data_IF_633673008366
#
_entry.id   IF_633673008366
#
_cell.length_a   1.000
_cell.length_b   1.000
_cell.length_c   1.000
_cell.angle_alpha   90.00
_cell.angle_beta   90.00
_cell.angle_gamma   90.00
#
_symmetry.space_group_name_H-M   'P 1'
#
loop_
_entity.id
_entity.type
_entity.pdbx_description
1 polymer ?
#
# COMPACT_ATOMS: atom_id res chain seq x y z
N UNK A 1 -70.10 -21.09 -13.30
CA UNK A 1 -69.48 -22.64 -13.58
C UNK A 1 -68.59 -22.49 -12.63
N UNK A 2 -68.64 -22.50 -10.97
CA UNK A 2 -67.52 -22.79 -10.10
C UNK A 2 -67.44 -24.43 -9.72
N UNK A 3 -67.32 -25.18 -9.46
CA UNK A 3 -66.27 -25.15 -8.25
C UNK A 3 -64.82 -25.03 -7.61
N UNK A 4 -64.84 -24.30 -6.54
CA UNK A 4 -64.50 -25.38 -5.25
C UNK A 4 -63.23 -26.05 -5.31
N UNK A 5 -62.36 -25.19 -5.61
CA UNK A 5 -61.05 -25.77 -4.53
C UNK A 5 -60.44 -24.96 -3.47
N UNK A 6 -60.85 -25.01 -1.94
CA UNK A 6 -60.79 -25.27 -1.12
C UNK A 6 -59.35 -24.19 -0.29
N UNK A 7 -59.77 -23.08 0.61
CA UNK A 7 -59.07 -22.58 1.52
C UNK A 7 -58.61 -23.18 2.19
N UNK A 8 -57.24 -23.82 2.79
CA UNK A 8 -56.77 -24.65 3.45
C UNK A 8 -55.42 -23.79 4.27
N UNK A 9 -55.90 -23.03 5.25
CA UNK A 9 -55.41 -22.42 6.09
C UNK A 9 -54.15 -23.16 6.81
N UNK A 10 -53.04 -22.89 6.89
CA UNK A 10 -51.85 -23.97 7.57
C UNK A 10 -50.75 -22.65 7.83
N UNK A 11 -51.13 -22.12 8.97
CA UNK A 11 -50.44 -21.76 9.85
C UNK A 11 -48.74 -22.53 10.87
N UNK A 12 -47.45 -22.07 10.35
CA UNK A 12 -46.71 -22.65 10.96
C UNK A 12 -45.53 -21.58 10.74
N UNK A 13 -45.74 -21.39 11.84
CA UNK A 13 -44.87 -19.56 12.81
C UNK A 13 -43.29 -21.29 13.31
N UNK A 14 -42.39 -20.86 12.02
CA UNK A 14 -41.29 -21.23 12.21
C UNK A 14 -40.60 -19.70 12.66
N UNK A 15 -40.18 -20.07 13.96
CA UNK A 15 -38.82 -19.21 14.66
C UNK A 15 -37.64 -19.31 13.77
N UNK A 16 -37.05 -18.76 12.69
CA UNK A 16 -35.49 -18.86 12.41
C UNK A 16 -34.66 -17.93 13.17
N UNK A 17 -33.66 -18.67 13.70
CA UNK A 17 -32.60 -18.04 14.83
C UNK A 17 -32.35 -16.67 14.46
N UNK A 18 -31.80 -15.84 14.73
CA UNK A 18 -30.95 -14.75 14.20
C UNK A 18 -29.26 -15.57 14.17
N UNK A 19 -29.46 -15.41 12.87
CA UNK A 19 -27.90 -15.75 12.14
C UNK A 19 -26.76 -15.01 12.84
N UNK A 20 -26.50 -15.14 13.45
CA UNK A 20 -25.42 -14.13 13.81
C UNK A 20 -23.81 -14.80 12.96
N UNK A 21 -23.94 -14.04 12.07
CA UNK A 21 -22.56 -14.06 10.95
C UNK A 21 -21.79 -13.91 12.00
N UNK A 22 -21.11 -14.60 12.42
CA UNK A 22 -20.09 -14.76 13.25
C UNK A 22 -19.10 -14.41 12.00
N UNK A 23 -18.35 -13.48 11.47
CA UNK A 23 -17.48 -13.49 10.70
C UNK A 23 -16.35 -12.60 11.04
N UNK A 24 -15.81 -14.13 12.31
CA UNK A 24 -14.69 -14.06 12.56
C UNK A 24 -13.12 -13.40 12.09
N UNK A 25 -12.67 -12.41 12.59
CA UNK A 25 -11.80 -11.85 12.13
C UNK A 25 -11.02 -11.55 10.50
N UNK A 26 -11.56 -10.57 10.04
CA UNK A 26 -10.83 -10.00 9.49
C UNK A 26 -9.94 -9.11 9.61
N UNK A 27 -8.56 -9.82 9.79
CA UNK A 27 -7.82 -8.38 10.35
C UNK A 27 -7.09 -7.54 9.29
N UNK A 28 -7.44 -6.06 9.64
CA UNK A 28 -6.63 -5.03 8.72
C UNK A 28 -6.01 -5.76 7.72
N UNK A 29 -6.50 -6.45 6.28
CA UNK A 29 -5.44 -6.80 5.63
C UNK A 29 -4.39 -5.77 5.03
N UNK A 30 -3.10 -5.89 6.01
CA UNK A 30 -2.23 -4.97 5.80
C UNK A 30 -1.94 -5.52 4.27
N UNK A 31 -2.33 -4.51 3.71
CA UNK A 31 -1.78 -4.56 2.10
C UNK A 31 -0.17 -4.98 1.93
N UNK A 32 -0.51 -5.92 1.84
CA UNK A 32 0.91 -6.72 1.15
C UNK A 32 1.76 -5.76 0.15
N UNK A 33 2.36 -4.77 1.09
CA UNK A 33 3.32 -3.57 -0.18
C UNK A 33 3.85 -4.21 -1.04
N UNK A 34 3.89 -4.43 -2.04
CA UNK A 34 4.85 -5.08 -2.72
C UNK A 34 6.12 -5.19 -2.43
N UNK A 35 6.44 -6.53 -1.95
CA UNK A 35 8.10 -6.85 -1.13
C UNK A 35 8.82 -6.77 -2.77
N UNK A 36 8.77 -5.69 -3.44
CA UNK A 36 9.87 -5.60 -4.28
C UNK A 36 11.27 -5.45 -3.87
N UNK A 37 12.89 -5.96 -4.56
CA UNK A 37 13.65 -5.61 -3.49
C UNK A 37 14.13 -4.22 -3.62
N UNK A 38 14.64 -4.16 -2.79
CA UNK A 38 15.42 -2.44 -2.05
C UNK A 38 16.55 -2.71 -2.47
N UNK A 39 16.75 -1.32 -3.63
CA UNK A 39 17.83 -0.98 -3.68
C UNK A 39 18.95 -0.05 -2.22
N UNK A 40 20.17 -0.25 -2.29
CA UNK A 40 20.86 0.64 -1.71
C UNK A 40 20.99 2.53 -2.39
N UNK A 41 21.04 3.16 -1.40
CA UNK A 41 20.95 4.80 -1.38
C UNK A 41 21.21 5.26 -0.71
N UNK A 42 22.04 6.76 -1.13
CA UNK A 42 22.46 7.47 0.46
C UNK A 42 22.11 8.79 -0.15
N UNK A 43 21.27 9.27 0.95
CA UNK A 43 20.63 10.50 1.10
C UNK A 43 21.57 11.72 0.71
N UNK A 44 21.35 12.38 -0.38
CA UNK A 44 22.43 13.50 -0.52
C UNK A 44 22.09 15.17 -0.64
N UNK A 45 20.39 15.12 -0.47
CA UNK A 45 19.88 16.52 -0.51
C UNK A 45 18.58 16.06 0.12
N UNK A 46 17.95 17.28 0.62
CA UNK A 46 16.12 17.21 0.85
C UNK A 46 15.66 18.36 0.43
N UNK A 47 14.21 18.18 -0.35
CA UNK A 47 13.91 19.10 -1.07
C UNK A 47 12.23 18.93 -0.32
N UNK A 48 12.44 19.85 0.58
CA UNK A 48 10.74 19.63 1.68
C UNK A 48 9.84 20.45 0.76
N UNK A 49 10.27 21.30 0.05
CA UNK A 49 9.65 22.33 -0.74
C UNK A 49 8.77 21.64 -2.64
N UNK A 50 9.63 20.83 -2.90
CA UNK A 50 9.41 20.30 -3.70
C UNK A 50 8.79 18.82 -3.45
N UNK A 51 8.52 18.49 -1.92
CA UNK A 51 8.20 16.96 -1.72
C UNK A 51 9.44 15.70 -1.97
N UNK A 52 10.37 16.16 -2.35
CA UNK A 52 11.52 15.59 -3.08
C UNK A 52 12.60 15.07 -2.05
N UNK A 53 13.52 14.21 -2.60
CA UNK A 53 15.04 13.70 -1.86
C UNK A 53 15.61 13.31 -2.96
N UNK A 54 17.24 13.98 -3.19
CA UNK A 54 17.98 13.32 -3.81
C UNK A 54 19.00 12.30 -3.20
N UNK A 55 18.89 10.94 -4.19
CA UNK A 55 19.29 9.86 -3.53
C UNK A 55 20.20 9.59 -4.51
N UNK A 56 21.81 8.93 -3.88
CA UNK A 56 22.86 8.25 -4.86
C UNK A 56 22.61 7.31 -4.51
N UNK A 57 21.96 6.31 -5.48
CA UNK A 57 21.71 4.84 -5.82
C UNK A 57 22.06 3.99 -6.28
N UNK A 58 22.35 2.72 -6.00
CA UNK A 58 22.61 1.35 -6.27
C UNK A 58 22.17 1.38 -7.68
N UNK A 59 21.98 0.04 -8.53
CA UNK A 59 21.65 -0.49 -8.90
C UNK A 59 19.82 -0.20 -8.95
N UNK A 60 18.77 0.03 -9.55
CA UNK A 60 17.52 -0.13 -9.15
C UNK A 60 16.64 -0.80 -10.00
N UNK A 61 16.78 -2.15 -9.96
CA UNK A 61 16.51 -3.42 -10.78
C UNK A 61 14.56 -2.89 -10.73
N UNK A 62 13.63 -2.21 -9.81
CA UNK A 62 12.29 -2.12 -9.62
C UNK A 62 12.06 -1.02 -10.86
N UNK A 63 12.76 -0.77 -11.47
CA UNK A 63 12.18 0.44 -12.54
C UNK A 63 13.55 0.25 -13.42
N UNK A 64 14.51 -0.18 -13.15
CA UNK A 64 15.58 -0.95 -14.00
C UNK A 64 16.93 0.05 -14.21
N UNK A 65 16.84 1.57 -13.70
CA UNK A 65 17.80 2.15 -13.59
C UNK A 65 19.09 2.05 -12.99
N UNK A 66 20.35 2.38 -13.93
CA UNK A 66 21.65 1.81 -13.35
C UNK A 66 21.99 3.01 -12.41
N UNK A 67 22.50 2.68 -11.39
CA UNK A 67 23.17 3.47 -10.04
C UNK A 67 23.53 5.35 -10.64
N UNK A 68 23.12 5.84 -10.68
CA UNK A 68 22.68 7.32 -10.66
C UNK A 68 22.57 8.55 -9.14
N UNK A 69 23.30 9.81 -9.19
CA UNK A 69 22.21 10.54 -8.64
C UNK A 69 21.06 10.95 -8.81
N UNK A 70 19.91 11.08 -8.31
CA UNK A 70 18.67 12.09 -8.83
C UNK A 70 17.39 12.18 -7.95
N UNK A 71 17.07 12.89 -8.04
CA UNK A 71 16.12 13.77 -7.63
C UNK A 71 14.56 12.53 -7.52
N UNK A 72 13.95 12.28 -6.53
CA UNK A 72 12.74 11.54 -6.11
C UNK A 72 11.67 11.91 -5.38
N UNK A 73 10.93 11.74 -6.26
CA UNK A 73 9.74 12.13 -5.21
C UNK A 73 9.28 11.10 -3.81
N UNK A 74 8.53 11.33 -2.87
CA UNK A 74 8.47 10.17 -1.91
C UNK A 74 6.92 9.85 -1.65
N UNK A 75 6.67 9.03 -1.41
CA UNK A 75 5.75 8.36 -1.26
C UNK A 75 4.45 9.43 0.14
N UNK A 76 4.95 9.43 0.62
CA UNK A 76 4.97 9.91 2.44
C UNK A 76 6.14 11.13 2.67
N UNK A 77 5.09 12.36 2.67
CA UNK A 77 6.07 13.95 2.49
C UNK A 77 6.86 13.73 4.16
N UNK A 78 6.32 13.08 5.24
CA UNK A 78 6.76 12.60 6.68
C UNK A 78 7.93 12.71 6.55
N UNK A 79 8.71 11.73 5.90
CA UNK A 79 10.06 11.11 5.39
C UNK A 79 10.94 12.15 4.84
N UNK A 80 10.78 13.19 4.08
CA UNK A 80 11.52 14.18 4.37
C UNK A 80 11.54 14.81 5.84
N UNK A 81 11.27 15.02 7.22
CA UNK A 81 11.72 15.17 8.07
C UNK A 81 12.48 14.30 9.04
N UNK A 82 12.23 13.17 8.33
CA UNK A 82 13.06 12.27 9.65
C UNK A 82 14.57 11.56 8.51
N UNK A 83 14.93 11.75 7.23
CA UNK A 83 15.51 11.41 6.50
C UNK A 83 16.69 12.71 7.00
N UNK A 84 17.62 12.78 6.42
CA UNK A 84 19.34 14.04 6.58
C UNK A 84 19.97 13.53 5.49
N UNK A 85 20.43 14.55 4.88
CA UNK A 85 21.77 14.39 4.28
C UNK A 85 22.81 13.55 4.96
N UNK A 86 23.56 12.37 4.08
CA UNK A 86 24.71 11.22 4.58
C UNK A 86 23.92 9.84 4.99
N UNK A 87 22.15 10.04 5.21
CA UNK A 87 21.90 8.84 5.47
C UNK A 87 21.76 7.67 4.73
N UNK A 88 22.62 6.57 4.75
CA UNK A 88 21.93 5.46 4.17
C UNK A 88 20.81 4.72 4.23
N UNK A 89 20.41 4.35 3.36
CA UNK A 89 18.88 3.89 3.05
C UNK A 89 18.81 2.67 2.33
N UNK A 90 18.04 1.73 2.34
CA UNK A 90 17.43 1.02 0.87
C UNK A 90 16.08 1.32 1.09
N UNK A 91 15.61 1.33 -0.14
CA UNK A 91 14.51 2.18 -0.51
C UNK A 91 13.97 0.63 -1.91
N UNK A 92 12.90 0.86 -2.26
CA UNK A 92 12.05 0.82 -4.00
C UNK A 92 11.42 1.79 -3.97
N UNK A 93 11.78 2.37 -5.13
CA UNK A 93 11.03 3.31 -6.37
C UNK A 93 10.30 2.67 -7.16
N UNK A 94 8.89 3.50 -7.59
CA UNK A 94 7.87 3.14 -8.44
C UNK A 94 8.11 4.26 -9.72
N UNK A 95 7.66 3.93 -10.78
CA UNK A 95 7.29 5.40 -11.57
C UNK A 95 5.91 5.77 -11.55
N UNK A 96 5.59 7.03 -11.16
CA UNK A 96 4.31 6.95 -11.27
C UNK A 96 4.19 8.72 -12.41
N UNK A 97 3.32 8.31 -12.68
CA UNK A 97 3.23 9.51 -14.10
C UNK A 97 4.58 9.91 -14.57
N UNK A 98 5.27 9.53 -15.00
CA UNK A 98 6.66 9.52 -15.51
C UNK A 98 7.65 9.86 -14.82
N UNK A 99 7.21 9.95 -13.11
CA UNK A 99 8.42 10.82 -11.94
C UNK A 99 8.54 9.30 -11.37
N UNK A 100 10.20 9.16 -10.72
CA UNK A 100 10.24 8.28 -9.75
C UNK A 100 10.04 8.66 -8.15
N UNK A 101 8.93 7.58 -7.69
CA UNK A 101 8.62 8.13 -6.41
C UNK A 101 8.82 6.64 -5.31
N UNK A 102 9.82 7.30 -4.52
CA UNK A 102 10.23 6.28 -2.86
C UNK A 102 8.68 5.75 -2.68
N UNK A 103 8.89 4.56 -2.59
CA UNK A 103 7.45 3.93 -2.36
C UNK A 103 7.57 3.16 -0.94
N UNK A 104 9.09 2.78 -0.50
CA UNK A 104 9.33 2.08 0.63
C UNK A 104 10.58 2.60 0.82
N UNK A 105 11.19 2.80 1.85
CA UNK A 105 12.48 2.99 2.68
C UNK A 105 12.27 2.27 4.20
N UNK A 106 13.63 1.46 4.18
CA UNK A 106 14.46 0.83 5.26
C UNK A 106 15.97 2.03 5.65
N UNK A 107 15.97 2.32 7.01
CA UNK A 107 17.51 2.57 6.90
C UNK A 107 18.41 1.12 7.28
N UNK A 108 19.80 1.83 6.04
CA UNK A 108 20.58 0.61 6.04
C UNK A 108 21.14 0.82 7.33
N UNK A 109 21.88 -0.77 7.72
CA UNK A 109 22.30 -0.71 9.00
C UNK A 109 23.74 -0.54 9.02
#
# INVERSE_FOLDING_TARGET
MEPLMRLLLSLLLALSLPAVAQHDHGAPKAASAATGPLADGVVRKIDKAAGEVVIQHGQLDSIGMPPMTMAFGVADKSWLTRLKPGDRIRFAAEMKGGNAIVSRYEMAK
#
